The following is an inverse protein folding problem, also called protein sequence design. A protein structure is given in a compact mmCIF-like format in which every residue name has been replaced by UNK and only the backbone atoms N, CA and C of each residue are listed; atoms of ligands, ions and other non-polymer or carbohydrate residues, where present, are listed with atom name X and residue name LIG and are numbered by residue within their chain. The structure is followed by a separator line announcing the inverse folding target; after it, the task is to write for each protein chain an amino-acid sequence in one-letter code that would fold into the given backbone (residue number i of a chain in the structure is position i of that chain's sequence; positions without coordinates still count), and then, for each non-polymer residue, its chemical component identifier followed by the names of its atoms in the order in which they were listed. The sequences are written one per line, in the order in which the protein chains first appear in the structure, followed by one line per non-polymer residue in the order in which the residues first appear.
data_IF_164274360409
#
_entry.id   IF_164274360409
#
_cell.length_a   1.000
_cell.length_b   1.000
_cell.length_c   1.000
_cell.angle_alpha   90.00
_cell.angle_beta   90.00
_cell.angle_gamma   90.00
#
_symmetry.space_group_name_H-M   'P 1'
#
loop_
_entity.id
_entity.type
_entity.pdbx_description
1 polymer ?
#
# COMPACT_ATOMS: atom_id res chain seq x y z
N UNK A 1 24.68 -22.66 -6.80
CA UNK A 1 24.47 -23.52 -5.43
C UNK A 1 23.14 -22.56 -5.30
N UNK A 2 21.91 -23.48 -5.03
CA UNK A 2 20.67 -23.10 -5.17
C UNK A 2 20.60 -22.34 -3.81
N UNK A 3 20.29 -20.86 -3.38
CA UNK A 3 19.85 -20.30 -2.54
C UNK A 3 18.46 -19.70 -2.60
N UNK A 4 17.29 -21.03 -2.33
CA UNK A 4 16.32 -20.96 -1.65
C UNK A 4 15.63 -20.24 -0.48
N UNK A 5 15.09 -19.19 0.20
CA UNK A 5 15.10 -18.84 1.36
C UNK A 5 13.43 -19.59 1.56
N UNK A 6 13.29 -20.47 2.44
CA UNK A 6 11.83 -20.50 3.12
C UNK A 6 11.04 -19.67 3.57
N UNK A 7 10.62 -18.67 2.60
CA UNK A 7 9.95 -17.04 2.90
C UNK A 7 8.67 -18.17 2.13
N UNK A 8 7.68 -17.94 3.17
CA UNK A 8 6.17 -18.46 2.83
C UNK A 8 5.59 -16.76 2.91
N UNK A 9 4.32 -16.97 2.04
CA UNK A 9 3.68 -15.56 2.17
C UNK A 9 2.81 -15.61 3.51
N UNK A 10 2.49 -14.62 3.68
CA UNK A 10 1.98 -13.95 5.11
C UNK A 10 0.20 -14.68 4.71
N UNK A 11 0.04 -15.69 6.16
CA UNK A 11 -1.49 -15.74 5.96
C UNK A 11 -2.55 -14.38 5.70
N UNK A 12 -2.95 -13.75 5.00
CA UNK A 12 -4.14 -12.99 5.28
C UNK A 12 -5.28 -13.13 5.74
N UNK A 13 -5.93 -14.75 6.01
CA UNK A 13 -6.62 -15.38 6.60
C UNK A 13 -6.52 -14.50 8.38
N UNK A 14 -5.42 -14.91 9.19
CA UNK A 14 -4.91 -14.43 10.31
C UNK A 14 -4.43 -13.17 10.21
N UNK A 15 -4.15 -12.13 9.51
CA UNK A 15 -4.17 -10.98 9.37
C UNK A 15 -5.24 -10.35 9.97
N UNK A 16 -5.03 -8.96 10.75
CA UNK A 16 -6.00 -7.97 11.49
C UNK A 16 -6.13 -7.57 10.12
N UNK A 17 -5.85 -6.74 9.09
CA UNK A 17 -6.06 -5.94 8.21
C UNK A 17 -5.95 -6.82 7.06
N UNK A 18 -7.09 -7.10 6.16
CA UNK A 18 -7.38 -7.76 4.93
C UNK A 18 -7.44 -7.12 3.38
N UNK A 19 -6.80 -5.97 3.84
CA UNK A 19 -7.09 -4.78 2.89
C UNK A 19 -5.73 -3.93 3.01
N UNK A 20 -4.71 -4.86 2.71
CA UNK A 20 -3.25 -4.63 2.17
C UNK A 20 -3.12 -3.50 0.47
N UNK A 21 -2.12 -2.86 0.60
CA UNK A 21 -1.62 -2.53 -0.73
C UNK A 21 -0.59 -4.03 -0.53
N UNK A 22 -0.35 -4.05 -2.09
CA UNK A 22 0.87 -5.05 -2.25
C UNK A 22 2.17 -5.10 -1.53
N UNK A 23 2.55 -4.18 -1.74
CA UNK A 23 3.72 -3.38 -0.87
C UNK A 23 3.48 -3.82 0.53
N UNK A 24 2.32 -3.69 1.15
CA UNK A 24 2.16 -3.81 2.80
C UNK A 24 1.94 -5.26 3.29
N UNK A 25 1.27 -6.09 1.85
CA UNK A 25 1.58 -7.52 2.19
C UNK A 25 3.00 -7.90 1.98
N UNK A 26 3.72 -7.60 1.21
CA UNK A 26 5.47 -8.04 0.98
C UNK A 26 6.12 -7.57 2.20
N UNK A 27 5.64 -6.57 2.62
CA UNK A 27 6.35 -6.15 3.64
C UNK A 27 6.15 -7.24 5.00
N UNK A 28 4.73 -7.42 5.01
CA UNK A 28 3.95 -7.78 6.41
C UNK A 28 5.07 -9.68 6.09
N UNK A 29 5.36 -10.47 5.04
CA UNK A 29 5.96 -11.16 4.62
C UNK A 29 7.15 -11.93 5.04
N UNK A 30 7.78 -10.47 4.72
CA UNK A 30 9.05 -10.76 4.81
C UNK A 30 9.31 -10.04 6.20
N UNK A 31 8.54 -9.28 7.19
CA UNK A 31 8.94 -8.86 8.28
C UNK A 31 8.28 -10.27 9.33
N UNK A 32 7.48 -11.25 8.38
CA UNK A 32 6.75 -12.12 9.69
C UNK A 32 7.94 -13.25 9.19
N UNK A 33 8.50 -13.34 7.89
CA UNK A 33 9.77 -14.15 8.00
C UNK A 33 11.22 -14.45 8.95
N UNK A 34 11.18 -12.87 9.10
CA UNK A 34 12.32 -12.41 10.39
C UNK A 34 11.64 -12.76 11.59
N UNK A 35 10.46 -13.08 11.92
CA UNK A 35 10.18 -13.37 13.06
C UNK A 35 9.53 -12.15 13.89
N UNK A 36 9.46 -11.01 13.10
CA UNK A 36 9.23 -9.71 13.81
C UNK A 36 7.60 -9.37 13.40
N UNK A 37 7.03 -8.16 13.92
CA UNK A 37 5.65 -7.73 13.75
C UNK A 37 5.94 -6.24 12.68
N UNK A 38 5.05 -6.04 12.41
CA UNK A 38 4.76 -4.98 11.57
C UNK A 38 3.69 -3.80 11.49
N UNK A 39 3.26 -4.09 12.34
CA UNK A 39 1.66 -3.49 12.42
C UNK A 39 2.19 -1.61 12.98
N UNK A 40 3.15 -1.60 13.54
CA UNK A 40 3.70 -0.09 14.44
C UNK A 40 3.68 0.38 12.90
N UNK A 41 4.33 0.21 12.14
CA UNK A 41 4.50 0.87 10.39
C UNK A 41 3.24 1.76 10.04
N UNK A 42 2.04 1.32 10.82
CA UNK A 42 0.55 2.11 10.43
C UNK A 42 0.88 2.98 11.33
N UNK A 43 1.19 3.35 12.19
CA UNK A 43 1.69 4.48 13.18
C UNK A 43 1.12 6.05 12.49
N UNK A 44 1.23 6.60 11.54
CA UNK A 44 1.07 7.59 10.87
C UNK A 44 0.06 7.50 9.73
N UNK A 45 -0.98 6.19 10.09
CA UNK A 45 -1.75 5.87 8.78
C UNK A 45 -3.20 6.91 9.12
N UNK A 46 -3.54 8.03 10.00
CA UNK A 46 -4.41 8.67 10.21
C UNK A 46 -4.93 9.87 9.23
N UNK A 47 -3.45 9.87 8.27
CA UNK A 47 -3.50 10.72 7.23
C UNK A 47 -4.23 11.39 6.36
N UNK A 48 -5.14 12.48 5.78
CA UNK A 48 -5.51 12.99 4.67
C UNK A 48 -4.98 13.88 3.93
N UNK A 49 -4.29 13.50 2.95
CA UNK A 49 -3.72 14.67 2.27
C UNK A 49 -3.24 14.36 0.77
N UNK A 50 -3.67 15.51 -0.01
CA UNK A 50 -3.89 15.68 -1.35
C UNK A 50 -3.64 17.09 -1.96
N UNK A 51 -3.00 16.90 -3.69
CA UNK A 51 -2.63 17.77 -4.32
C UNK A 51 -3.71 17.99 -5.28
N UNK A 52 -4.69 19.37 -5.60
CA UNK A 52 -5.16 19.26 -6.43
C UNK A 52 -4.81 19.92 -8.07
N UNK A 53 -5.02 19.12 -8.77
CA UNK A 53 -4.51 19.72 -9.84
C UNK A 53 -5.70 20.60 -10.91
N UNK A 54 -6.04 20.59 -12.01
CA UNK A 54 -6.94 21.86 -12.95
C UNK A 54 -8.09 20.56 -12.44
N UNK A 55 -8.46 19.40 -12.62
CA UNK A 55 -9.56 18.50 -12.30
C UNK A 55 -9.59 17.48 -11.81
N UNK A 56 -10.44 16.74 -11.32
CA UNK A 56 -10.43 16.20 -9.73
C UNK A 56 -9.23 14.79 -10.74
N UNK A 57 -9.48 14.54 -11.88
CA UNK A 57 -8.62 13.45 -11.94
C UNK A 57 -7.05 13.86 -11.86
N UNK A 58 -7.04 15.15 -11.79
CA UNK A 58 -5.34 15.20 -11.57
C UNK A 58 -5.02 15.05 -9.98
N UNK A 59 -5.98 14.61 -9.05
CA UNK A 59 -5.91 14.17 -7.69
C UNK A 59 -4.50 13.67 -7.08
N UNK A 60 -3.79 14.10 -6.32
CA UNK A 60 -2.50 13.55 -6.17
C UNK A 60 -2.49 13.29 -4.88
N UNK A 61 -2.75 11.94 -4.17
CA UNK A 61 -2.58 11.68 -3.27
C UNK A 61 -1.34 11.83 -2.79
N UNK A 62 -0.80 12.62 -1.51
CA UNK A 62 0.49 12.79 -0.87
C UNK A 62 0.60 11.69 0.33
N UNK A 63 1.82 10.76 0.13
CA UNK A 63 2.09 9.59 1.49
C UNK A 63 3.42 9.93 1.44
N UNK A 64 3.66 9.96 2.93
CA UNK A 64 5.19 9.88 3.34
C UNK A 64 5.83 8.41 3.67
N UNK A 65 6.05 7.77 2.41
CA UNK A 65 6.48 7.05 2.25
C UNK A 65 7.88 6.29 3.51
N UNK A 66 8.54 7.57 3.92
CA UNK A 66 9.68 7.14 5.00
C UNK A 66 9.22 7.47 6.47
N UNK A 67 8.14 7.65 6.62
CA UNK A 67 7.19 7.89 7.66
C UNK A 67 7.00 5.86 8.12
N UNK A 68 6.52 5.41 7.05
CA UNK A 68 6.27 4.10 7.62
C UNK A 68 7.78 3.08 7.63
N UNK A 69 8.18 3.27 6.86
CA UNK A 69 10.01 2.82 7.08
C UNK A 69 9.99 3.24 8.65
N UNK A 70 10.41 4.37 8.92
CA UNK A 70 10.42 4.69 9.95
C UNK A 70 10.00 4.03 11.21
N UNK A 71 8.72 4.05 10.85
CA UNK A 71 8.19 3.77 12.26
C UNK A 71 8.27 2.07 12.21
N UNK A 72 8.37 1.57 11.64
CA UNK A 72 8.87 -0.09 11.10
C UNK A 72 10.10 -0.51 12.01
N UNK A 73 11.10 0.66 11.55
CA UNK A 73 12.31 0.30 12.21
C UNK A 73 12.63 0.22 13.63
N UNK A 74 11.62 1.67 13.98
CA UNK A 74 11.65 1.82 15.28
C UNK A 74 10.94 1.21 16.28
N UNK A 75 9.37 0.42 15.29
CA UNK A 75 8.66 0.06 16.61
C UNK A 75 9.24 -1.54 16.62
N UNK A 76 9.58 -2.07 15.60
CA UNK A 76 9.69 -3.61 15.19
C UNK A 76 11.60 -4.01 15.12
N UNK A 77 12.56 -3.06 14.89
CA UNK A 77 13.65 -3.06 14.52
C UNK A 77 14.02 -3.84 12.92
N UNK A 78 13.04 -3.18 12.35
CA UNK A 78 13.34 -3.71 10.57
C UNK A 78 13.24 -2.35 10.17
N UNK A 79 14.80 -2.41 9.24
CA UNK A 79 14.76 -1.40 8.27
C UNK A 79 15.11 -1.59 7.01
N UNK A 80 14.02 -1.05 6.04
CA UNK A 80 14.27 -0.72 4.92
C UNK A 80 14.59 0.06 4.25
N UNK A 81 15.53 -0.87 2.86
CA UNK A 81 16.62 -0.04 2.51
C UNK A 81 15.55 -0.09 0.61
N UNK A 82 15.99 1.17 0.17
CA UNK A 82 15.23 1.09 -0.83
C UNK A 82 16.25 1.45 -2.29
N UNK A 83 16.80 1.04 -3.34
CA UNK A 83 17.43 0.54 -4.32
C UNK A 83 16.51 1.04 -5.15
N UNK A 84 17.52 1.92 -6.65
CA UNK A 84 16.95 2.10 -7.78
C UNK A 84 18.09 1.88 -8.65
N UNK A 85 18.45 0.48 -8.94
CA UNK A 85 19.44 -0.33 -9.96
C UNK A 85 18.80 -0.66 -10.81
N UNK A 86 19.65 -0.56 -11.99
CA UNK A 86 19.35 -1.47 -13.21
C UNK A 86 20.13 -2.36 -13.91
N UNK A 87 19.74 -3.17 -14.67
CA UNK A 87 20.77 -4.08 -15.55
C UNK A 87 21.19 -5.14 -14.49
N UNK A 88 22.63 -5.35 -14.41
CA UNK A 88 23.80 -6.20 -13.95
C UNK A 88 23.90 -5.94 -12.45
N UNK A 89 23.60 -4.45 -12.25
CA UNK A 89 24.14 -4.08 -10.95
C UNK A 89 22.70 -4.45 -9.94
N UNK A 90 21.41 -4.58 -10.64
CA UNK A 90 20.26 -4.80 -10.05
C UNK A 90 20.56 -6.40 -9.45
N UNK A 91 21.02 -6.94 -10.73
CA UNK A 91 20.98 -8.54 -9.99
C UNK A 91 21.84 -9.12 -9.54
N UNK A 92 23.06 -8.55 -9.17
CA UNK A 92 24.00 -8.30 -8.52
C UNK A 92 23.80 -8.08 -7.27
N UNK A 93 23.08 -7.51 -6.80
CA UNK A 93 22.57 -6.90 -5.25
C UNK A 93 20.90 -8.16 -5.22
N UNK A 94 20.61 -8.64 -5.65
CA UNK A 94 19.28 -9.40 -5.71
C UNK A 94 20.32 -10.66 -5.57
N UNK A 95 21.07 -11.20 -5.79
CA UNK A 95 21.99 -12.58 -5.58
C UNK A 95 22.67 -12.45 -4.53
N UNK A 96 23.43 -11.48 -4.41
CA UNK A 96 24.04 -10.87 -3.01
C UNK A 96 23.04 -11.22 -1.79
N UNK A 97 21.79 -10.93 -1.89
CA UNK A 97 20.58 -10.44 -0.70
C UNK A 97 19.81 -11.89 -0.26
N UNK A 98 20.11 -12.85 -1.95
CA UNK A 98 19.62 -14.76 -1.57
C UNK A 98 20.53 -15.12 -0.93
N UNK A 99 22.10 -14.83 -1.74
CA UNK A 99 23.24 -15.63 -1.10
C UNK A 99 23.70 -15.48 0.61
N UNK A 100 22.62 -14.64 1.13
CA UNK A 100 23.05 -14.38 2.42
C UNK A 100 21.56 -14.25 3.21
N UNK A 101 21.09 -15.76 2.60
CA UNK A 101 19.58 -16.24 3.11
C UNK A 101 18.36 -15.26 2.92
N UNK A 102 18.50 -13.62 2.66
CA UNK A 102 17.45 -13.09 3.19
C UNK A 102 16.72 -12.79 1.41
N UNK A 103 15.13 -13.33 1.44
CA UNK A 103 14.08 -12.29 1.06
C UNK A 103 14.19 -11.02 0.84
N UNK A 104 13.53 -10.50 -0.44
CA UNK A 104 13.54 -9.29 -0.48
C UNK A 104 12.56 -8.97 -1.30
N UNK A 105 11.94 -7.73 -1.20
CA UNK A 105 10.97 -7.02 -2.48
C UNK A 105 11.57 -6.10 -3.81
N UNK A 106 10.49 -6.36 -4.56
CA UNK A 106 10.99 -6.11 -5.92
C UNK A 106 9.68 -5.64 -6.30
N UNK A 107 9.80 -3.94 -6.77
CA UNK A 107 8.67 -3.04 -7.28
C UNK A 107 8.83 -3.47 -8.91
N UNK A 108 7.96 -4.35 -9.83
CA UNK A 108 8.40 -4.45 -11.43
C UNK A 108 6.98 -4.14 -12.08
N UNK A 109 6.72 -3.75 -13.06
CA UNK A 109 6.22 -4.16 -14.22
C UNK A 109 5.36 -5.18 -14.04
N UNK A 110 3.98 -5.34 -14.13
CA UNK A 110 3.59 -6.97 -13.76
C UNK A 110 3.15 -7.44 -15.52
N UNK A 111 3.18 -6.37 -16.40
CA UNK A 111 2.89 -6.79 -17.84
C UNK A 111 3.71 -8.03 -18.38
N UNK A 112 4.89 -7.93 -17.49
CA UNK A 112 5.84 -8.91 -17.63
C UNK A 112 5.62 -10.12 -16.62
N UNK A 113 4.68 -10.49 -15.64
CA UNK A 113 4.74 -11.08 -14.71
C UNK A 113 3.00 -12.22 -15.03
N UNK A 114 2.97 -13.25 -15.70
CA UNK A 114 2.72 -14.48 -16.37
C UNK A 114 1.43 -14.77 -15.31
N UNK A 115 1.52 -14.48 -14.24
CA UNK A 115 0.27 -14.54 -13.01
C UNK A 115 -0.20 -13.44 -12.93
N UNK A 116 -0.14 -12.22 -13.31
CA UNK A 116 -0.91 -11.06 -13.05
C UNK A 116 -2.07 -11.29 -14.26
N UNK A 117 -3.30 -10.58 -13.72
CA UNK A 117 -4.56 -10.17 -14.56
C UNK A 117 -3.82 -9.12 -15.94
N UNK A 118 -2.89 -8.68 -15.67
CA UNK A 118 -2.38 -7.68 -16.72
C UNK A 118 -1.27 -7.47 -17.31
N UNK A 119 -1.41 -9.16 -17.02
CA UNK A 119 -0.25 -9.72 -18.48
C UNK A 119 -0.06 -9.39 -19.43
N UNK A 120 0.65 -8.97 -20.09
CA UNK A 120 0.56 -8.53 -21.85
C UNK A 120 -0.42 -7.53 -21.85
N UNK A 121 -0.89 -6.62 -21.11
CA UNK A 121 -2.43 -6.13 -21.21
C UNK A 121 -2.11 -4.58 -21.02
N UNK A 122 -1.33 -4.24 -19.82
CA UNK A 122 -1.09 -3.20 -19.27
C UNK A 122 -0.10 -3.08 -18.39
N UNK A 123 0.63 -1.91 -18.53
CA UNK A 123 1.75 -1.10 -17.60
C UNK A 123 1.28 -0.80 -16.27
N UNK A 124 1.71 -1.22 -14.98
CA UNK A 124 1.37 -0.20 -14.23
C UNK A 124 2.72 -1.05 -12.84
N UNK A 125 2.04 -0.73 -11.96
CA UNK A 125 3.12 -0.69 -10.63
C UNK A 125 2.69 -2.14 -9.94
N UNK A 126 3.53 -3.03 -9.51
CA UNK A 126 3.41 -4.55 -9.02
C UNK A 126 4.07 -4.19 -7.75
N UNK A 127 3.97 -5.19 -6.82
CA UNK A 127 4.63 -5.72 -6.02
C UNK A 127 5.08 -7.21 -5.44
N UNK A 128 6.26 -7.94 -5.08
CA UNK A 128 6.00 -8.93 -4.11
C UNK A 128 7.63 -9.25 -3.85
N UNK A 129 7.09 -10.38 -3.17
CA UNK A 129 9.14 -11.32 -2.44
C UNK A 129 9.62 -11.92 -3.64
N UNK A 130 10.89 -11.71 -3.66
CA UNK A 130 11.51 -12.98 -4.14
C UNK A 130 12.68 -13.62 -3.08
N UNK A 131 12.58 -14.86 -3.22
CA UNK A 131 12.53 -15.68 -2.12
C UNK A 131 13.79 -16.55 -2.22
N UNK A 132 14.02 -16.73 -3.63
CA UNK A 132 15.16 -17.52 -4.52
C UNK A 132 15.41 -17.39 -5.65
N UNK A 133 16.51 -18.43 -6.20
CA UNK A 133 16.73 -18.70 -7.60
C UNK A 133 16.77 -20.27 -8.06
N UNK A 134 15.96 -20.21 -8.96
CA UNK A 134 16.53 -22.05 -9.24
C UNK A 134 17.61 -22.07 -9.26
N UNK A 135 17.89 -23.68 -9.41
CA UNK A 135 18.95 -24.48 -9.88
C UNK A 135 19.92 -24.21 -11.17
N UNK A 136 19.44 -23.73 -12.29
CA UNK A 136 19.89 -23.46 -13.43
C UNK A 136 19.94 -21.65 -13.31
N UNK A 137 19.89 -21.10 -12.62
CA UNK A 137 20.04 -19.30 -12.20
C UNK A 137 19.49 -18.60 -13.12
N UNK A 138 18.62 -19.33 -14.53
CA UNK A 138 17.53 -18.38 -15.08
C UNK A 138 16.61 -17.75 -14.68
N UNK A 139 15.96 -18.57 -13.51
CA UNK A 139 14.23 -17.87 -13.08
C UNK A 139 14.86 -17.39 -11.25
N UNK A 140 14.35 -16.55 -11.09
CA UNK A 140 14.24 -16.11 -9.37
C UNK A 140 12.58 -16.99 -9.38
N UNK A 141 13.03 -17.15 -7.69
CA UNK A 141 11.17 -17.87 -6.83
C UNK A 141 10.84 -16.85 -6.23
N UNK A 142 9.27 -16.29 -6.38
CA UNK A 142 8.51 -15.34 -5.96
C UNK A 142 7.42 -15.97 -5.47
N UNK A 143 7.46 -15.15 -4.45
CA UNK A 143 6.11 -15.20 -3.61
C UNK A 143 5.40 -14.30 -3.77
N UNK A 144 4.06 -14.35 -4.14
CA UNK A 144 3.00 -13.18 -4.47
C UNK A 144 2.10 -13.03 -3.08
N UNK A 145 2.11 -12.75 -2.02
CA UNK A 145 1.16 -12.20 -0.95
C UNK A 145 0.05 -11.56 -1.61
N UNK A 146 -0.01 -10.93 -2.16
CA UNK A 146 -0.99 -10.00 -2.97
C UNK A 146 -2.12 -10.69 -3.46
N UNK A 147 -2.01 -11.60 -4.33
CA UNK A 147 -2.77 -12.92 -5.24
C UNK A 147 -2.66 -13.94 -4.24
N UNK A 148 -2.03 -14.41 -3.37
CA UNK A 148 -2.07 -15.26 -2.61
C UNK A 148 -1.27 -16.71 -3.02
N UNK A 149 -0.47 -16.01 -3.72
CA UNK A 149 0.58 -17.21 -4.39
C UNK A 149 1.78 -17.32 -4.27
N UNK A 150 2.69 -18.39 -4.21
CA UNK A 150 4.08 -18.95 -4.04
C UNK A 150 4.34 -19.66 -5.41
N UNK A 151 5.89 -19.89 -5.06
CA UNK A 151 6.80 -20.34 -6.07
C UNK A 151 6.89 -20.17 -7.44
N UNK A 152 6.43 -18.66 -7.89
CA UNK A 152 6.40 -18.38 -8.88
C UNK A 152 7.84 -18.17 -9.75
N UNK A 153 8.13 -18.09 -10.98
CA UNK A 153 9.13 -17.94 -11.46
C UNK A 153 8.36 -16.72 -12.38
N UNK A 154 10.16 -15.70 -12.60
CA UNK A 154 10.81 -14.43 -13.38
C UNK A 154 11.40 -14.97 -13.89
N UNK A 155 11.67 -14.39 -15.33
CA UNK A 155 13.38 -14.96 -15.68
C UNK A 155 13.79 -13.82 -15.33
N UNK A 156 15.34 -13.88 -15.54
CA UNK A 156 16.66 -13.44 -14.71
C UNK A 156 16.28 -11.73 -15.42
N UNK A 157 16.64 -11.90 -17.27
CA UNK A 157 16.25 -10.90 -18.10
C UNK A 157 15.24 -9.82 -18.03
N UNK A 158 13.40 -10.86 -17.69
CA UNK A 158 12.93 -10.25 -17.71
C UNK A 158 12.92 -9.10 -16.14
N UNK A 159 13.59 -9.68 -15.15
CA UNK A 159 13.50 -8.96 -13.88
C UNK A 159 14.25 -7.57 -14.13
N UNK A 160 15.60 -8.00 -14.89
CA UNK A 160 16.52 -6.80 -15.31
C UNK A 160 15.83 -5.58 -15.94
N UNK A 161 14.77 -5.66 -16.70
CA UNK A 161 14.25 -5.24 -17.78
C UNK A 161 13.15 -4.28 -16.94
N UNK A 162 12.53 -5.23 -15.97
CA UNK A 162 11.21 -4.61 -15.85
C UNK A 162 10.94 -4.53 -14.10
N UNK A 163 12.06 -4.27 -13.64
CA UNK A 163 12.18 -4.17 -11.82
C UNK A 163 12.87 -2.60 -12.04
N UNK A 164 11.78 -2.08 -11.06
CA UNK A 164 12.64 -0.65 -10.95
C UNK A 164 12.89 0.02 -9.40
N UNK A 165 13.06 -1.23 -8.85
CA UNK A 165 12.77 -0.80 -7.54
C UNK A 165 13.18 -2.03 -6.82
N UNK A 166 14.53 -2.22 -5.78
CA UNK A 166 14.25 -3.04 -4.49
C UNK A 166 14.38 -2.70 -3.30
N UNK A 167 13.83 -3.55 -2.19
CA UNK A 167 13.27 -3.02 -1.04
C UNK A 167 14.04 -4.30 -0.57
N UNK A 168 15.30 -3.82 0.03
CA UNK A 168 16.19 -5.21 1.13
C UNK A 168 15.74 -4.53 2.41
N UNK A 169 16.11 -5.56 3.50
CA UNK A 169 15.55 -5.58 4.76
C UNK A 169 16.61 -5.95 5.45
N UNK A 170 17.10 -4.93 6.78
CA UNK A 170 18.04 -5.84 7.73
C UNK A 170 17.39 -5.47 9.26
N UNK A 171 17.96 -6.64 10.03
CA UNK A 171 16.89 -6.42 11.87
C UNK A 171 18.10 -5.79 12.58
N UNK A 172 17.37 -4.74 12.62
CA UNK A 172 18.35 -3.44 13.57
C UNK A 172 17.56 -4.25 15.39
N UNK A 173 18.17 -3.31 16.19
CA UNK A 173 17.09 -3.16 17.59
C UNK A 173 15.84 -2.33 17.87
N UNK A 174 15.05 -2.65 17.79
CA UNK A 174 13.54 -1.32 17.96
C UNK A 174 13.82 -0.74 19.00
N UNK A 175 13.96 0.27 19.28
CA UNK A 175 14.05 1.50 20.35
C UNK A 175 12.53 2.38 20.27
N UNK A 176 11.65 1.78 20.01
CA UNK A 176 10.30 2.06 20.68
C UNK A 176 9.75 1.52 21.21
N UNK A 177 9.38 1.91 22.36
CA UNK A 177 8.37 0.88 23.81
C UNK A 177 7.20 0.90 23.09
N UNK A 178 5.81 0.05 24.17
CA UNK A 178 4.35 -0.21 23.28
C UNK A 178 3.96 0.98 23.88
N UNK A 179 4.45 1.58 25.14
CA UNK A 179 4.24 2.59 25.63
C UNK A 179 4.22 4.37 25.36
N UNK A 180 5.46 4.09 24.23
CA UNK A 180 5.71 4.89 23.30
C UNK A 180 4.94 4.88 21.81
N UNK A 181 4.74 4.03 21.46
CA UNK A 181 4.46 3.67 20.48
C UNK A 181 2.28 4.06 20.46
N UNK A 182 2.23 3.42 21.76
CA UNK A 182 1.23 4.28 22.26
C UNK A 182 0.73 5.49 22.19
N UNK A 183 1.57 6.76 22.50
CA UNK A 183 1.64 8.11 22.55
C UNK A 183 1.22 8.68 21.27
N UNK A 184 2.59 7.82 20.79
CA UNK A 184 2.89 8.00 19.05
C UNK A 184 1.67 8.41 18.52
N UNK A 185 0.95 7.24 18.52
CA UNK A 185 -0.74 6.84 17.54
C UNK A 185 -1.22 8.29 18.05
N UNK A 186 -1.62 8.64 19.40
CA UNK A 186 -2.82 9.75 19.96
C UNK A 186 -1.79 10.26 19.56
N UNK A 187 -0.54 11.15 19.89
CA UNK A 187 0.06 12.42 18.93
C UNK A 187 -0.04 12.54 17.77
N UNK A 188 -0.25 11.76 16.85
CA UNK A 188 -0.43 11.23 15.49
C UNK A 188 -1.63 11.69 14.78
N UNK A 189 -2.90 11.25 15.96
CA UNK A 189 -4.25 12.01 15.78
C UNK A 189 -4.79 13.17 16.33
N UNK A 190 -4.05 13.58 17.35
CA UNK A 190 -4.27 14.70 17.93
C UNK A 190 -3.58 16.11 16.63
N UNK A 191 -2.89 15.70 16.33
CA UNK A 191 -1.93 16.95 15.35
C UNK A 191 -2.27 17.07 14.58
N UNK A 192 -3.36 15.61 13.79
CA UNK A 192 -4.04 15.98 12.39
C UNK A 192 -5.01 16.60 12.76
N UNK A 193 -5.73 16.47 14.11
CA UNK A 193 -6.89 17.41 14.32
C UNK A 193 -6.69 18.88 14.45
N UNK A 194 -5.73 18.81 15.12
CA UNK A 194 -5.69 19.99 16.17
C UNK A 194 -4.66 21.88 15.42
N UNK A 195 -4.53 21.17 13.78
CA UNK A 195 -4.02 21.78 13.34
C UNK A 195 -4.34 23.16 12.84
N UNK A 196 -4.14 23.91 12.94
CA UNK A 196 -5.03 25.30 13.07
C UNK A 196 -4.80 25.40 11.35
N UNK A 197 -6.53 25.65 10.82
CA UNK A 197 -6.40 25.86 9.54
C UNK A 197 -6.56 24.79 8.86
N UNK A 198 -5.89 23.71 8.92
CA UNK A 198 -4.97 22.56 7.90
C UNK A 198 -5.29 21.48 8.27
N UNK A 199 -6.72 21.36 9.46
CA UNK A 199 -6.38 19.65 10.19
C UNK A 199 -6.97 18.74 8.53
N UNK A 200 -6.61 17.21 9.40
CA UNK A 200 -7.81 16.42 8.60
C UNK A 200 -9.00 16.37 7.76
N UNK A 201 -9.79 17.30 9.28
CA UNK A 201 -11.15 17.51 8.80
C UNK A 201 -11.68 18.47 7.90
N UNK A 202 -10.76 19.44 7.97
CA UNK A 202 -10.52 20.29 7.02
C UNK A 202 -10.42 20.23 5.83
N UNK A 203 -9.17 19.06 5.56
CA UNK A 203 -9.08 18.76 4.32
C UNK A 203 -9.83 17.76 3.83
N UNK A 204 -10.43 16.94 4.66
CA UNK A 204 -11.88 16.48 3.93
C UNK A 204 -13.15 17.25 3.36
N UNK A 205 -13.52 18.09 4.20
CA UNK A 205 -14.43 18.83 3.94
C UNK A 205 -13.90 19.71 2.80
N UNK A 206 -12.75 20.46 2.53
CA UNK A 206 -12.43 21.04 1.05
C UNK A 206 -12.32 19.73 0.27
N UNK A 207 -12.05 19.03 0.29
CA UNK A 207 -12.55 18.01 -1.06
C UNK A 207 -13.79 17.84 -1.39
N UNK A 208 -14.64 17.32 -0.20
CA UNK A 208 -15.97 17.71 -0.49
C UNK A 208 -17.01 18.72 -0.88
N UNK A 209 -16.44 20.30 -0.85
CA UNK A 209 -16.69 21.01 -1.50
C UNK A 209 -16.16 20.87 -2.85
N UNK A 210 -14.67 20.64 -3.60
CA UNK A 210 -14.05 20.85 -4.48
C UNK A 210 -14.54 19.60 -5.52
N UNK A 211 -14.96 18.53 -5.07
CA UNK A 211 -15.99 17.27 -5.70
C UNK A 211 -17.16 18.06 -6.34
N UNK A 212 -18.18 18.78 -5.11
CA UNK A 212 -19.23 19.13 -5.74
C UNK A 212 -19.16 20.25 -6.51
N UNK A 213 -18.22 21.36 -6.31
CA UNK A 213 -18.20 22.33 -7.62
C UNK A 213 -18.07 22.13 -8.82
N UNK A 214 -16.98 20.64 -8.70
CA UNK A 214 -16.45 20.39 -10.19
C UNK A 214 -17.23 19.59 -10.96
N UNK A 215 -18.28 20.20 -11.86
CA UNK A 215 -18.77 19.94 -13.00
C UNK A 215 -18.05 19.37 -13.94
N UNK A 216 -16.91 19.24 -14.21
CA UNK A 216 -16.16 19.05 -15.46
C UNK A 216 -14.81 18.33 -14.58
N UNK A 217 -14.15 16.72 -14.79
CA UNK A 217 -13.43 15.54 -14.81
C UNK A 217 -13.61 14.56 -14.23
N UNK A 218 -15.25 14.14 -14.08
CA UNK A 218 -15.54 13.14 -14.02
C UNK A 218 -15.36 12.09 -15.16
N UNK A 219 -15.72 12.52 -16.43
CA UNK A 219 -15.10 11.92 -17.57
C UNK A 219 -13.68 10.95 -17.38
N UNK A 220 -13.75 9.69 -17.12
CA UNK A 220 -13.02 8.77 -17.42
C UNK A 220 -12.46 8.78 -19.09
N UNK A 221 -11.47 9.48 -19.20
CA UNK A 221 -11.19 10.13 -21.00
C UNK A 221 -11.27 8.77 -21.88
N UNK A 222 -11.21 6.87 -21.38
CA UNK A 222 -11.70 6.34 -22.51
C UNK A 222 -12.51 5.30 -21.79
N UNK A 223 -12.73 5.65 -20.93
CA UNK A 223 -14.54 4.73 -20.32
C UNK A 223 -13.92 3.66 -20.14
N UNK A 224 -12.43 2.99 -19.87
CA UNK A 224 -12.23 1.85 -19.71
C UNK A 224 -12.00 1.37 -18.25
N UNK A 225 -11.61 2.09 -17.09
CA UNK A 225 -11.41 1.95 -16.34
C UNK A 225 -10.94 2.99 -14.79
N UNK A 226 -12.47 2.70 -14.64
CA UNK A 226 -12.38 3.57 -13.33
C UNK A 226 -11.75 2.90 -12.12
N UNK A 227 -10.83 1.66 -11.82
CA UNK A 227 -9.84 1.45 -10.51
C UNK A 227 -8.88 2.12 -10.55
N UNK A 228 -8.00 3.09 -12.12
CA UNK A 228 -7.47 3.52 -12.69
C UNK A 228 -7.43 5.29 -12.15
N UNK A 229 -8.26 5.58 -12.27
CA UNK A 229 -8.74 7.05 -11.74
C UNK A 229 -7.88 7.54 -10.11
N UNK A 230 -6.82 8.77 -10.64
CA UNK A 230 -6.87 8.74 -9.38
C UNK A 230 -7.72 9.20 -8.15
N UNK A 231 -9.03 9.88 -8.61
CA UNK A 231 -9.97 10.05 -7.30
C UNK A 231 -9.82 8.48 -7.03
N UNK A 232 -10.80 7.67 -7.70
CA UNK A 232 -10.68 6.46 -7.39
C UNK A 232 -9.54 5.77 -6.03
N UNK A 233 -7.97 6.03 -6.57
CA UNK A 233 -7.40 5.72 -5.71
C UNK A 233 -7.21 6.71 -4.43
N UNK A 234 -7.06 7.47 -4.41
CA UNK A 234 -7.43 8.26 -3.41
C UNK A 234 -8.15 7.90 -2.60
N UNK A 235 -9.62 7.64 -2.68
CA UNK A 235 -10.37 7.07 -2.02
C UNK A 235 -10.30 5.76 -1.34
N UNK A 236 -9.59 4.87 -2.17
CA UNK A 236 -9.35 3.46 -1.60
C UNK A 236 -8.35 3.32 -0.40
N UNK A 237 -7.43 4.39 -0.73
CA UNK A 237 -6.16 4.95 0.41
C UNK A 237 -6.63 5.12 1.55
N UNK A 238 -7.59 6.16 1.20
CA UNK A 238 -8.26 6.99 2.56
C UNK A 238 -9.06 5.91 3.33
N UNK A 239 -9.74 4.92 2.53
CA UNK A 239 -10.28 3.63 3.32
C UNK A 239 -9.43 3.34 4.04
N UNK A 240 -8.08 2.52 3.27
CA UNK A 240 -7.18 1.56 3.65
C UNK A 240 -6.77 2.23 5.06
N UNK A 241 -6.14 3.43 4.72
CA UNK A 241 -5.07 4.13 6.13
C UNK A 241 -6.53 4.02 7.37
N UNK A 242 -7.15 4.33 7.55
CA UNK A 242 -7.98 4.24 8.65
C UNK A 242 -8.49 2.92 9.07
N UNK A 243 -8.16 1.99 8.30
CA UNK A 243 -8.16 0.30 8.64
C UNK A 243 -6.42 -0.22 9.49
N UNK A 244 -5.63 0.82 8.71
CA UNK A 244 -4.24 0.18 9.05
C UNK A 244 -3.68 0.85 10.43
N UNK A 245 -4.57 2.27 10.53
CA UNK A 245 -4.12 2.59 11.97
C UNK A 245 -5.25 2.16 12.86
N UNK A 246 -6.15 2.11 12.35
CA UNK A 246 -7.17 0.58 13.93
C UNK A 246 -6.63 -0.18 13.79
N UNK A 247 -5.81 -0.89 13.13
CA UNK A 247 -4.98 -2.28 13.39
C UNK A 247 -3.58 -1.64 14.28
N UNK A 248 -3.10 -0.88 14.24
CA UNK A 248 -1.95 -0.39 15.04
C UNK A 248 -2.51 -0.33 16.39
N UNK A 249 -3.61 0.27 16.68
CA UNK A 249 -4.43 0.55 17.73
C UNK A 249 -4.63 -0.62 18.86
N UNK A 250 -5.24 -1.75 18.00
CA UNK A 250 -5.55 -2.90 18.17
C UNK A 250 -4.12 -3.61 18.66
N UNK A 251 -2.85 -3.83 17.36
CA UNK A 251 -1.72 -4.34 18.07
C UNK A 251 -1.59 -3.78 19.56
N UNK A 252 -1.16 -2.35 19.70
CA UNK A 252 -0.90 -1.99 21.14
C UNK A 252 -1.86 -2.06 21.81
N UNK A 253 -2.63 -2.13 22.09
CA UNK A 253 -4.08 -2.77 22.38
C UNK A 253 -3.58 -4.21 23.30
N UNK A 254 -3.26 -4.81 22.43
CA UNK A 254 -2.91 -6.39 22.48
C UNK A 254 -1.63 -6.62 23.31
N UNK A 255 -0.65 -5.89 22.89
CA UNK A 255 0.81 -6.12 23.52
C UNK A 255 0.86 -5.36 25.00
N UNK A 256 -0.26 -4.20 25.37
CA UNK A 256 -0.25 -3.81 26.62
C UNK A 256 -1.44 -4.77 27.49
N UNK A 257 -1.76 -6.15 27.02
CA UNK A 257 -2.52 -6.69 27.60
C UNK A 257 -3.80 -6.44 27.64
N UNK A 258 -4.58 -5.47 26.94
CA UNK A 258 -5.84 -4.49 27.25
C UNK A 258 -6.14 -4.97 25.70
N UNK A 259 -8.06 -4.81 25.96
CA UNK A 259 -9.09 -4.58 24.77
C UNK A 259 -9.00 -3.31 24.26
N UNK A 260 -8.98 -2.86 23.00
CA UNK A 260 -9.42 -1.83 22.44
C UNK A 260 -10.91 -1.29 22.82
N UNK A 261 -10.79 0.10 23.36
CA UNK A 261 -12.24 0.28 24.03
C UNK A 261 -12.91 0.28 22.72
N UNK A 262 -14.09 -0.30 22.82
CA UNK A 262 -15.90 -0.43 21.68
C UNK A 262 -15.76 -0.03 21.19
N UNK A 263 -15.73 1.90 21.90
CA UNK A 263 -16.33 2.76 21.38
C UNK A 263 -15.62 3.73 19.76
N UNK A 264 -14.21 3.29 20.57
CA UNK A 264 -13.20 3.76 19.39
C UNK A 264 -13.06 2.84 18.18
N UNK A 265 -13.34 1.29 18.46
CA UNK A 265 -13.40 0.32 17.46
C UNK A 265 -14.82 0.70 16.72
N UNK A 266 -16.58 0.85 17.51
CA UNK A 266 -17.18 0.97 16.62
C UNK A 266 -17.06 2.40 16.17
N UNK A 267 -16.59 3.54 16.68
CA UNK A 267 -16.39 4.39 15.48
C UNK A 267 -15.72 4.56 14.53
N UNK A 268 -14.56 3.73 14.33
CA UNK A 268 -13.63 3.07 13.10
C UNK A 268 -14.38 2.64 11.97
N UNK A 269 -14.96 1.51 12.41
CA UNK A 269 -15.67 0.65 11.70
C UNK A 269 -17.06 1.82 11.44
N UNK A 270 -17.50 2.62 11.57
CA UNK A 270 -18.53 3.15 11.04
C UNK A 270 -17.98 4.68 10.14
N UNK A 271 -16.90 5.05 10.50
CA UNK A 271 -15.75 5.74 9.61
C UNK A 271 -15.94 4.89 8.35
N UNK A 272 -15.50 3.85 8.01
CA UNK A 272 -14.56 2.65 7.34
C UNK A 272 -15.93 2.24 6.35
N UNK A 273 -17.05 2.42 6.81
CA UNK A 273 -18.29 2.80 6.37
C UNK A 273 -18.63 3.39 5.17
N UNK A 274 -18.75 4.59 5.95
CA UNK A 274 -18.87 5.36 5.07
C UNK A 274 -18.11 6.16 4.10
N UNK A 275 -16.56 5.52 4.55
CA UNK A 275 -15.60 5.96 3.28
C UNK A 275 -15.43 4.85 1.85
N UNK A 276 -16.56 3.80 2.08
CA UNK A 276 -17.04 2.73 1.30
C UNK A 276 -17.95 3.07 0.94
N UNK A 277 -19.27 3.47 1.47
CA UNK A 277 -20.03 4.14 0.84
C UNK A 277 -19.66 4.84 -0.15
N UNK A 278 -19.15 6.29 0.18
CA UNK A 278 -18.73 7.17 -0.64
C UNK A 278 -17.82 6.93 -1.56
N UNK A 279 -16.97 5.60 -1.60
CA UNK A 279 -16.45 4.91 -2.62
C UNK A 279 -17.33 4.23 -3.96
N UNK A 280 -18.39 3.85 -3.42
CA UNK A 280 -18.94 2.86 -3.95
C UNK A 280 -20.24 3.67 -4.68
N UNK A 281 -20.74 5.16 -4.41
CA UNK A 281 -21.51 6.15 -4.95
C UNK A 281 -20.62 7.20 -6.03
N UNK A 282 -19.20 7.24 -5.62
CA UNK A 282 -18.55 7.77 -6.80
C UNK A 282 -18.39 6.59 -7.98
N UNK A 283 -18.03 5.17 -7.63
CA UNK A 283 -17.98 4.57 -8.91
C UNK A 283 -19.81 4.32 -9.29
N UNK A 284 -20.72 4.14 -8.84
CA UNK A 284 -21.82 4.74 -9.75
C UNK A 284 -21.80 5.76 -10.97
N UNK A 285 -21.52 6.78 -9.99
CA UNK A 285 -21.72 8.08 -11.06
C UNK A 285 -20.93 8.24 -12.35
N UNK A 286 -19.87 7.93 -11.78
CA UNK A 286 -18.72 7.60 -12.90
C UNK A 286 -19.18 6.37 -14.09
N UNK A 287 -19.54 5.25 -13.55
CA UNK A 287 -20.07 4.39 -14.64
C UNK A 287 -21.79 4.74 -15.02
N UNK A 288 -22.65 5.51 -14.75
CA UNK A 288 -23.34 5.79 -15.08
C UNK A 288 -23.36 7.33 -16.72
N UNK A 289 -22.01 7.75 -15.95
CA UNK A 289 -21.72 8.86 -17.23
C UNK A 289 -20.79 8.07 -18.32
N UNK A 290 -20.19 7.05 -18.25
CA UNK A 290 -19.47 6.00 -19.03
C UNK A 290 -20.92 5.16 -19.87
N UNK A 291 -22.28 4.90 -19.64
CA UNK A 291 -23.17 3.96 -20.25
C UNK A 291 -24.08 4.54 -20.86
N UNK A 292 -24.31 6.22 -20.28
CA UNK A 292 -25.08 7.18 -20.68
C UNK A 292 -24.93 7.65 -22.36
N UNK A 293 -25.39 7.18 -23.76
CA UNK A 293 -24.86 8.43 -24.48
C UNK A 293 -26.39 9.69 -24.32
N UNK A 294 -26.10 10.31 -23.54
CA UNK A 294 -26.77 11.62 -23.00
C UNK A 294 -25.67 12.46 -22.14
N UNK A 295 -24.49 11.63 -22.00
CA UNK A 295 -23.65 12.26 -21.46
C UNK A 295 -22.94 13.05 -22.01
N UNK A 296 -22.87 13.89 -23.26
CA UNK A 296 -22.04 14.15 -24.16
C UNK A 296 -23.02 15.62 -24.51
N UNK A 297 -24.18 15.61 -24.83
CA UNK A 297 -24.77 16.49 -25.07
C UNK A 297 -25.70 17.64 -24.44
N UNK A 298 -24.92 17.57 -22.89
CA UNK A 298 -25.58 18.24 -21.88
C UNK A 298 -24.62 19.37 -20.79
N UNK A 299 -23.03 18.90 -21.28
CA UNK A 299 -21.95 19.71 -20.77
C UNK A 299 -21.35 21.02 -21.91
N UNK A 300 -22.23 20.90 -22.86
CA UNK A 300 -21.86 22.43 -23.60
C UNK A 300 -23.17 23.68 -23.12
N UNK A 301 -23.10 23.60 -22.77
CA UNK A 301 -24.58 25.04 -22.50
C UNK A 301 -23.54 25.66 -21.34
#
# INVERSE_FOLDING_TARGET
MVCEVKCTRIDKAKMIDRNATCLDDCIATIVTYFGRDYELMFVNSWEFDFKLGDTVQEIEEIIDERAYFQYLMEGHGVLIKKHQLKGEELLSLMEAELEQGKPFIVGIDPYWCEWDPSYQKIHYVHAFVVSGMEETGKDFVCVDPFYNLEGKLVNREVMAKSCFVVFSCELKEAVMSIEDAYAKLIQCAKERYDKDGENCCTKIRNFGKIFLNQKKGLECSDGSDIWKTPLYKLLCNALLRRQKYLNALRYVAKKMGRKLDYRIETKMQELFYKWNEMRGMIIKILKFFLSSPFAYTHLTL
#
